data_IF_616804075989
#
_entry.id   IF_616804075989
#
_cell.length_a   1.000
_cell.length_b   1.000
_cell.length_c   1.000
_cell.angle_alpha   90.00
_cell.angle_beta   90.00
_cell.angle_gamma   90.00
#
_symmetry.space_group_name_H-M   'P 1'
#
loop_
_entity.id
_entity.type
_entity.pdbx_description
1 polymer ?
#
# COMPACT_ATOMS: atom_id res chain seq x y z
N UNK A 1 14.57 -12.18 -4.83
CA UNK A 1 13.31 -11.53 -5.43
C UNK A 1 11.77 -11.65 -4.60
N UNK A 2 11.28 -11.31 -3.74
CA UNK A 2 10.12 -11.22 -3.38
C UNK A 2 9.12 -11.87 -4.48
N UNK A 3 8.80 -12.86 -4.73
CA UNK A 3 7.83 -13.20 -6.18
C UNK A 3 6.55 -13.30 -5.31
N UNK A 4 5.44 -12.65 -5.99
CA UNK A 4 4.13 -12.77 -5.43
C UNK A 4 3.42 -13.70 -6.83
N UNK A 5 2.83 -14.60 -6.37
CA UNK A 5 1.71 -15.41 -7.35
C UNK A 5 1.44 -14.42 -7.99
N UNK A 6 1.36 -15.16 -9.47
CA UNK A 6 0.33 -14.45 -10.47
C UNK A 6 -0.62 -14.33 -10.35
N UNK A 7 -1.61 -15.28 -9.69
CA UNK A 7 -2.79 -14.48 -9.51
C UNK A 7 -2.37 -13.01 -8.39
N UNK A 8 -1.81 -12.96 -7.55
CA UNK A 8 -1.78 -11.69 -6.84
C UNK A 8 -1.04 -10.38 -7.66
N UNK A 9 -0.98 -10.91 -8.81
CA UNK A 9 0.10 -9.70 -9.55
C UNK A 9 -1.55 -9.54 -11.01
N UNK A 10 -2.40 -10.68 -10.60
CA UNK A 10 -3.35 -9.90 -11.88
C UNK A 10 -4.55 -9.25 -11.29
N UNK A 11 -4.35 -9.26 -10.01
CA UNK A 11 -5.02 -8.51 -9.38
C UNK A 11 -5.48 -6.83 -9.71
N UNK A 12 -6.60 -6.49 -9.38
CA UNK A 12 -6.67 -4.91 -10.09
C UNK A 12 -5.92 -4.10 -9.06
N UNK A 13 -5.46 -2.94 -9.59
CA UNK A 13 -4.68 -1.70 -9.01
C UNK A 13 -5.75 -1.02 -8.40
N UNK A 14 -4.92 -0.08 -7.26
CA UNK A 14 -5.79 0.95 -6.48
C UNK A 14 -6.58 1.77 -7.49
N UNK A 15 -7.70 2.52 -7.01
CA UNK A 15 -8.89 3.23 -7.87
C UNK A 15 -8.42 4.58 -8.30
N UNK A 16 -7.10 5.04 -7.64
CA UNK A 16 -6.65 6.27 -8.15
C UNK A 16 -5.38 6.05 -7.18
N UNK A 17 -3.89 6.56 -7.67
CA UNK A 17 -2.67 6.74 -7.62
C UNK A 17 -2.50 8.58 -7.49
N UNK A 18 -1.77 9.17 -6.11
CA UNK A 18 -1.61 10.13 -6.57
C UNK A 18 -0.19 9.90 -6.01
N UNK A 19 1.04 10.56 -6.00
CA UNK A 19 2.13 11.16 -5.77
C UNK A 19 1.96 12.62 -4.87
N UNK A 20 2.83 12.53 -3.66
CA UNK A 20 2.94 13.61 -3.01
C UNK A 20 4.58 13.57 -2.97
N UNK A 21 5.91 14.33 -3.42
CA UNK A 21 7.10 14.00 -3.65
C UNK A 21 7.63 15.31 -3.20
N UNK A 22 8.72 14.64 -2.25
CA UNK A 22 9.83 15.22 -1.34
C UNK A 22 10.77 15.08 -1.72
N UNK A 23 12.25 15.87 -1.23
CA UNK A 23 13.52 15.77 -1.96
C UNK A 23 14.03 14.48 -0.93
N UNK A 24 13.60 14.03 0.36
CA UNK A 24 13.62 12.78 0.82
C UNK A 24 12.71 11.65 1.27
N UNK A 25 11.42 12.05 0.70
CA UNK A 25 10.72 10.84 1.39
C UNK A 25 9.65 11.28 -0.06
N UNK A 26 8.69 10.33 -1.16
CA UNK A 26 8.08 10.13 -1.80
C UNK A 26 6.58 9.57 -1.21
N UNK A 27 5.83 10.29 -0.98
CA UNK A 27 4.60 9.64 -0.62
C UNK A 27 3.60 9.39 -1.72
N UNK A 28 2.91 8.13 -1.57
CA UNK A 28 1.87 7.48 -2.81
C UNK A 28 1.01 7.41 -2.14
N UNK A 29 -0.30 7.90 -2.81
CA UNK A 29 -1.83 7.76 -2.05
C UNK A 29 -2.28 6.96 -2.62
N UNK A 30 -2.57 5.44 -2.50
CA UNK A 30 -3.10 4.61 -3.01
C UNK A 30 -4.85 4.62 -2.38
N UNK A 31 -5.48 5.01 -3.53
CA UNK A 31 -7.13 5.20 -3.53
C UNK A 31 -7.77 4.13 -3.70
N UNK A 32 -8.35 2.92 -2.25
CA UNK A 32 -9.48 2.20 -2.48
C UNK A 32 -10.09 1.99 -1.70
N UNK A 33 -11.18 2.02 -1.86
CA UNK A 33 -12.61 2.16 -1.84
C UNK A 33 -13.00 1.26 -0.21
N UNK A 34 -13.62 1.69 0.67
CA UNK A 34 -13.71 0.99 1.99
C UNK A 34 -12.45 0.72 3.04
N UNK A 35 -11.38 1.00 2.47
CA UNK A 35 -10.71 1.15 3.75
C UNK A 35 -11.14 1.76 5.00
N UNK A 36 -10.98 1.27 6.35
CA UNK A 36 -11.48 2.24 7.54
C UNK A 36 -9.90 2.16 8.37
N UNK A 37 -9.33 3.44 9.11
CA UNK A 37 -8.37 3.50 9.44
C UNK A 37 -8.73 2.91 10.97
N UNK A 38 -7.66 2.71 11.98
CA UNK A 38 -7.69 2.11 13.09
C UNK A 38 -7.51 3.37 14.04
N UNK A 39 -9.41 3.03 15.03
CA UNK A 39 -9.64 4.64 16.13
C UNK A 39 -9.23 4.10 17.12
N UNK A 40 -9.51 4.69 18.14
CA UNK A 40 -9.88 4.30 19.66
C UNK A 40 -10.15 3.20 20.17
N UNK A 41 -11.46 3.49 19.38
CA UNK A 41 -12.59 2.10 19.67
C UNK A 41 -12.72 1.41 18.43
N UNK A 42 -11.99 1.17 17.15
CA UNK A 42 -12.24 0.55 16.11
C UNK A 42 -10.82 0.03 15.49
N UNK A 43 -10.65 -1.42 15.29
CA UNK A 43 -9.23 -1.90 14.63
C UNK A 43 -10.01 -1.11 13.39
N UNK A 44 -8.47 -0.94 12.51
CA UNK A 44 -8.88 -0.80 11.16
C UNK A 44 -9.08 -2.08 10.16
N UNK A 45 -9.95 -2.00 9.22
CA UNK A 45 -10.92 -3.15 8.28
C UNK A 45 -9.66 -3.61 7.64
N UNK A 46 -8.33 -3.35 7.30
CA UNK A 46 -7.70 -3.99 6.00
C UNK A 46 -6.32 -4.44 6.63
N UNK A 47 -5.98 -5.30 5.95
CA UNK A 47 -4.91 -5.80 6.25
C UNK A 47 -3.80 -5.46 4.86
N UNK A 48 -2.38 -5.27 5.09
CA UNK A 48 -1.55 -4.41 4.46
C UNK A 48 -0.24 -5.38 4.17
N UNK A 49 0.44 -6.10 3.19
CA UNK A 49 0.83 -6.83 3.00
C UNK A 49 2.50 -6.21 2.46
N UNK A 50 3.12 -5.63 2.36
CA UNK A 50 4.35 -4.50 2.38
C UNK A 50 5.39 -5.53 2.33
N UNK A 51 5.92 -5.48 1.15
CA UNK A 51 7.34 -5.91 0.43
C UNK A 51 7.96 -5.07 0.27
N UNK A 52 9.44 -5.42 0.23
CA UNK A 52 10.56 -4.38 -0.69
C UNK A 52 11.96 -4.44 -0.01
N UNK A 53 12.48 -3.90 -1.12
CA UNK A 53 14.17 -3.79 -1.32
C UNK A 53 14.77 -2.61 -1.42
N UNK A 54 16.12 -2.41 -1.67
CA UNK A 54 16.64 -1.22 -1.71
C UNK A 54 16.10 -0.52 -3.27
N UNK A 55 15.92 -1.71 -4.29
CA UNK A 55 14.92 -1.41 -5.88
C UNK A 55 13.50 -0.93 -5.68
N UNK A 56 12.86 -1.24 -5.50
CA UNK A 56 11.58 -1.42 -5.53
C UNK A 56 10.47 -1.67 -4.22
N UNK A 57 9.59 -2.15 -4.78
CA UNK A 57 8.07 -2.36 -3.26
C UNK A 57 7.25 -3.00 -4.25
N UNK A 58 6.61 -3.58 -3.36
CA UNK A 58 5.06 -4.11 -3.80
C UNK A 58 4.29 -4.35 -2.88
N UNK A 59 2.64 -3.90 -2.96
CA UNK A 59 1.76 -3.72 -1.59
C UNK A 59 0.40 -4.84 -1.97
N UNK A 60 0.19 -5.56 -1.40
CA UNK A 60 -1.25 -6.46 -1.42
C UNK A 60 -2.04 -5.66 -0.72
N UNK A 61 -3.45 -5.22 -0.91
CA UNK A 61 -4.49 -5.14 0.50
C UNK A 61 -5.41 -5.47 0.04
N UNK A 62 -6.15 -5.68 1.68
CA UNK A 62 -7.14 -6.90 1.87
C UNK A 62 -8.55 -6.17 2.28
N UNK A 63 -9.03 -5.74 2.07
CA UNK A 63 -9.84 -4.97 2.65
C UNK A 63 -11.15 -6.04 3.06
N UNK A 64 -11.55 -5.98 4.35
CA UNK A 64 -12.62 -7.10 4.94
C UNK A 64 -13.57 -6.68 5.72
N UNK A 65 -14.48 -7.67 6.27
CA UNK A 65 -15.38 -7.67 7.16
C UNK A 65 -15.03 -8.26 8.27
N UNK A 66 -15.09 -8.04 9.71
CA UNK A 66 -14.82 -9.10 10.55
C UNK A 66 -16.15 -9.36 11.26
N UNK A 67 -16.07 -10.25 11.13
CA UNK A 67 -17.96 -10.96 11.97
C UNK A 67 -17.81 -11.37 13.32
N UNK A 68 -18.28 -10.16 14.29
CA UNK A 68 -17.76 -10.81 15.12
C UNK A 68 -18.96 -11.30 16.49
N UNK A 69 -20.30 -11.51 15.53
CA UNK A 69 -20.79 -12.37 16.17
C UNK A 69 -20.19 -14.13 16.43
N UNK A 70 -19.79 -14.15 15.57
CA UNK A 70 -19.14 -15.85 15.49
C UNK A 70 -17.87 -16.04 16.77
N UNK A 71 -17.42 -16.74 17.19
CA UNK A 71 -16.65 -16.95 18.24
C UNK A 71 -15.81 -18.93 16.98
N UNK A 72 -14.62 -18.22 17.00
CA UNK A 72 -13.80 -17.23 16.79
C UNK A 72 -14.64 -15.97 15.95
N UNK A 73 -14.07 -14.93 15.91
CA UNK A 73 -15.15 -13.92 14.81
C UNK A 73 -14.48 -14.08 13.40
N UNK A 74 -15.02 -14.05 12.66
CA UNK A 74 -14.59 -14.81 11.36
C UNK A 74 -14.44 -13.36 9.92
N UNK A 75 -13.44 -13.70 9.65
CA UNK A 75 -12.89 -12.39 8.90
C UNK A 75 -13.08 -12.80 7.03
N UNK A 76 -14.11 -12.34 6.45
CA UNK A 76 -14.52 -12.09 4.86
C UNK A 76 -13.84 -11.15 4.41
N UNK A 77 -12.83 -11.51 3.79
CA UNK A 77 -12.11 -10.40 2.51
C UNK A 77 -13.62 -9.93 1.56
N UNK A 78 -13.90 -8.91 1.30
CA UNK A 78 -14.63 -8.15 0.30
C UNK A 78 -14.00 -7.75 -0.99
N UNK A 79 -12.52 -7.31 -0.64
CA UNK A 79 -11.74 -6.55 -1.89
C UNK A 79 -9.94 -6.88 -1.68
N UNK A 80 -9.68 -7.20 -2.92
CA UNK A 80 -8.23 -7.44 -2.88
C UNK A 80 -7.68 -6.31 -4.20
N UNK A 81 -6.23 -5.72 -3.65
CA UNK A 81 -5.87 -4.90 -4.60
C UNK A 81 -4.57 -4.70 -4.37
N UNK A 82 -3.67 -5.19 -5.98
CA UNK A 82 -1.98 -4.78 -5.62
C UNK A 82 -1.71 -3.63 -6.52
N UNK A 83 -0.24 -3.11 -5.82
CA UNK A 83 0.44 -1.87 -6.65
C UNK A 83 1.63 -2.41 -6.46
N UNK A 84 2.34 -2.42 -7.49
CA UNK A 84 3.72 -2.98 -7.49
C UNK A 84 4.73 -2.07 -8.11
N UNK A 85 6.16 -1.36 -7.79
CA UNK A 85 6.79 -0.86 -8.22
C UNK A 85 8.00 -1.02 -8.59
N UNK A 86 8.47 -1.83 -9.84
CA UNK A 86 9.60 -3.53 -9.90
C UNK A 86 11.21 -2.20 -9.59
N UNK A 87 10.81 -0.93 -10.18
CA UNK A 87 12.42 0.13 -9.70
C UNK A 87 11.75 1.12 -10.19
N UNK A 88 12.38 1.97 -8.93
CA UNK A 88 12.43 3.28 -8.53
C UNK A 88 13.65 3.91 -8.89
N UNK A 89 13.70 5.36 -8.66
CA UNK A 89 14.63 6.75 -9.81
C UNK A 89 15.55 6.14 -8.82
N UNK A 90 15.86 5.67 -7.72
CA UNK A 90 16.72 5.69 -7.04
C UNK A 90 17.42 4.41 -5.62
N UNK A 91 17.95 4.19 -4.82
CA UNK A 91 17.79 3.74 -3.70
C UNK A 91 16.71 3.72 -2.63
N UNK A 92 16.12 2.90 -1.98
CA UNK A 92 15.23 3.11 -0.87
C UNK A 92 16.05 2.39 0.60
N UNK A 93 15.87 3.72 1.18
CA UNK A 93 16.38 3.29 2.29
C UNK A 93 14.86 2.45 3.93
N UNK A 94 14.06 2.91 3.60
CA UNK A 94 12.44 2.56 3.94
C UNK A 94 11.40 2.23 3.60
N UNK A 95 10.30 1.85 3.50
CA UNK A 95 9.22 1.81 3.15
C UNK A 95 8.01 1.57 4.26
N UNK A 96 7.14 2.65 4.61
CA UNK A 96 6.51 2.52 5.75
C UNK A 96 5.04 3.13 5.43
N UNK A 97 4.00 2.27 5.95
CA UNK A 97 2.34 2.52 5.68
C UNK A 97 1.79 3.04 6.11
N UNK A 98 0.59 4.21 6.22
CA UNK A 98 -0.69 4.71 7.14
C UNK A 98 -1.79 4.46 6.40
N UNK A 99 -2.87 3.63 7.11
CA UNK A 99 -4.14 3.92 6.67
C UNK A 99 -5.05 5.12 6.90
N UNK A 100 -5.38 5.42 6.11
CA UNK A 100 -6.75 6.73 5.77
C UNK A 100 -8.17 6.65 5.36
N UNK A 101 -8.91 6.97 5.95
CA UNK A 101 -10.21 6.57 5.11
C UNK A 101 -9.93 6.20 3.36
N UNK A 102 -10.57 5.07 2.94
CA UNK A 102 -10.45 4.82 1.31
C UNK A 102 -9.35 5.26 1.36
N UNK A 103 -7.86 5.46 1.68
CA UNK A 103 -6.34 4.86 1.12
C UNK A 103 -5.79 4.82 2.26
N UNK A 104 -4.90 3.67 1.50
CA UNK A 104 -3.22 3.62 2.15
C UNK A 104 -2.22 4.81 1.31
N UNK A 105 -1.68 5.31 2.23
CA UNK A 105 -0.55 6.25 2.29
C UNK A 105 0.65 5.54 2.41
N UNK A 106 1.70 4.86 1.33
CA UNK A 106 2.72 4.56 1.83
C UNK A 106 3.61 5.78 1.49
N UNK A 107 5.04 5.73 2.94
CA UNK A 107 5.71 6.53 2.79
C UNK A 107 7.31 5.89 2.40
N UNK A 108 7.67 6.46 1.44
CA UNK A 108 9.45 6.07 0.67
C UNK A 108 10.51 6.76 0.97
N UNK A 109 11.06 6.49 1.85
CA UNK A 109 12.54 7.35 2.15
C UNK A 109 13.65 7.31 1.01
N UNK A 110 14.10 8.03 0.73
CA UNK A 110 14.94 7.69 -0.47
C UNK A 110 16.20 7.93 -0.04
N UNK A 111 17.25 6.85 -0.87
CA UNK A 111 18.74 7.09 -0.03
C UNK A 111 19.51 8.23 -0.84
N UNK A 112 18.54 8.69 -1.91
CA UNK A 112 19.79 10.07 -2.25
C UNK A 112 18.48 11.19 -2.45
N UNK A 113 18.94 12.60 -2.11
CA UNK A 113 17.53 13.54 -2.26
C UNK A 113 17.39 13.68 -3.75
N UNK A 114 16.34 13.79 -3.70
CA UNK A 114 15.60 14.65 -4.97
C UNK A 114 14.10 14.06 -5.89
N UNK A 115 13.95 14.69 -6.93
CA UNK A 115 12.68 14.41 -7.01
C UNK A 115 12.36 13.27 -7.94
N UNK A 116 11.25 12.21 -7.22
CA UNK A 116 10.74 11.23 -8.56
C UNK A 116 9.60 11.36 -9.13
N UNK A 117 8.88 12.59 -8.91
CA UNK A 117 7.78 12.74 -9.59
C UNK A 117 7.52 12.40 -10.96
N UNK A 118 8.91 13.40 -11.63
CA UNK A 118 8.61 13.41 -12.91
C UNK A 118 9.32 12.02 -13.71
N UNK A 119 9.95 11.08 -13.03
CA UNK A 119 10.04 9.93 -13.49
C UNK A 119 9.16 8.99 -12.86
N UNK A 120 8.24 9.12 -12.32
CA UNK A 120 6.57 8.27 -12.03
C UNK A 120 5.94 8.57 -13.14
N UNK A 121 6.00 10.21 -13.54
CA UNK A 121 5.00 10.17 -14.75
C UNK A 121 4.70 9.71 -16.31
N UNK A 122 5.60 9.17 -16.44
CA UNK A 122 6.25 8.39 -18.06
C UNK A 122 5.50 7.23 -17.74
#
# INVERSE_FOLDING_TARGET
MFTWSEDVKSLPGPVGVKYDDSMTVLKIHLVVMGIKEKTIIRAANTDVHLKYNEEGFSVLLEVFKLNKKTKPPMKKVLEKRFFEMRKCPSKILSVDYKLKNDQCILSIRKALPGLWSNALSL
#
